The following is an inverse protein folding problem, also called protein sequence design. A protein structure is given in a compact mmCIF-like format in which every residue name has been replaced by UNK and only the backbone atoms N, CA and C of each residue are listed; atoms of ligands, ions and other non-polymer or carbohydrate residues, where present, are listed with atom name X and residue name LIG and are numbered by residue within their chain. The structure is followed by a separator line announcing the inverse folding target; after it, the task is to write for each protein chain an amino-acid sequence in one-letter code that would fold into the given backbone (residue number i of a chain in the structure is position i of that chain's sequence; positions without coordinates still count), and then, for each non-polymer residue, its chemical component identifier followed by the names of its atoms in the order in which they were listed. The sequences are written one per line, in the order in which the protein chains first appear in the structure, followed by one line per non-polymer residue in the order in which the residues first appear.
data_IF_727682487791
#
_entry.id   IF_727682487791
#
_cell.length_a   1.000
_cell.length_b   1.000
_cell.length_c   1.000
_cell.angle_alpha   90.00
_cell.angle_beta   90.00
_cell.angle_gamma   90.00
#
_symmetry.space_group_name_H-M   'P 1'
#
loop_
_entity.id
_entity.type
_entity.pdbx_description
1 polymer ?
#
# COMPACT_ATOMS: atom_id res chain seq x y z
N UNK A 1 18.27 31.82 17.25
CA UNK A 1 18.50 30.65 16.07
C UNK A 1 17.16 30.85 15.31
N UNK A 2 17.65 30.82 13.85
CA UNK A 2 16.42 30.81 12.72
C UNK A 2 17.05 29.61 11.53
N UNK A 3 15.71 29.00 11.23
CA UNK A 3 16.16 28.18 10.10
C UNK A 3 16.55 28.78 8.77
N UNK A 4 17.83 28.45 8.12
CA UNK A 4 18.11 28.52 6.92
C UNK A 4 17.82 27.98 5.97
N UNK A 5 18.18 26.23 5.88
CA UNK A 5 18.21 25.38 5.14
C UNK A 5 17.80 24.09 5.84
N UNK A 6 16.93 23.47 4.84
CA UNK A 6 16.07 21.81 5.30
C UNK A 6 17.03 21.19 4.46
N UNK A 7 16.90 19.43 4.67
CA UNK A 7 16.90 19.01 3.33
C UNK A 7 16.89 17.58 3.88
N UNK A 8 15.98 16.44 3.37
CA UNK A 8 15.51 15.21 3.84
C UNK A 8 17.00 14.16 3.90
N UNK A 9 18.18 14.54 3.25
CA UNK A 9 19.20 14.22 3.10
C UNK A 9 20.16 14.96 4.13
N UNK A 10 20.75 13.95 5.35
CA UNK A 10 21.25 14.68 6.27
C UNK A 10 23.05 15.22 5.96
N UNK A 11 23.46 14.29 4.61
CA UNK A 11 24.74 14.82 4.21
C UNK A 11 25.01 16.39 3.28
N UNK A 12 23.85 16.63 2.69
CA UNK A 12 23.51 17.95 2.58
C UNK A 12 23.34 18.74 3.49
N UNK A 13 23.21 18.46 4.52
CA UNK A 13 22.71 19.04 5.96
C UNK A 13 24.09 19.69 6.34
N UNK A 14 25.28 18.74 6.59
CA UNK A 14 26.52 18.49 7.24
C UNK A 14 27.02 19.41 6.04
N UNK A 15 27.00 19.56 5.06
CA UNK A 15 28.02 19.84 3.80
C UNK A 15 27.57 21.44 3.86
N UNK A 16 26.39 21.81 4.38
CA UNK A 16 25.79 23.31 4.42
C UNK A 16 25.97 23.99 5.86
N UNK A 17 26.44 23.02 6.49
CA UNK A 17 27.04 23.26 7.43
C UNK A 17 28.26 23.45 8.18
N UNK A 18 28.89 22.72 7.22
CA UNK A 18 30.76 23.08 6.89
C UNK A 18 31.04 24.24 6.03
N UNK A 19 30.42 24.66 5.26
CA UNK A 19 30.31 25.74 4.75
C UNK A 19 30.04 26.89 5.13
N UNK A 20 28.55 27.15 5.97
CA UNK A 20 28.53 28.07 7.03
C UNK A 20 29.94 28.49 8.27
N UNK A 21 30.44 27.27 8.36
CA UNK A 21 31.20 27.55 9.57
C UNK A 21 32.53 27.73 9.40
N UNK A 22 32.83 27.18 7.79
CA UNK A 22 34.11 27.97 6.71
C UNK A 22 33.66 29.52 7.01
N UNK A 23 33.09 29.94 6.59
CA UNK A 23 32.22 31.15 6.56
C UNK A 23 32.24 32.38 7.64
N UNK A 24 32.71 31.78 9.10
CA UNK A 24 32.79 32.15 10.23
C UNK A 24 31.24 32.41 10.86
N UNK A 25 29.95 31.60 10.31
CA UNK A 25 28.44 31.82 10.97
C UNK A 25 28.70 30.50 12.23
N UNK A 26 27.99 30.92 12.62
CA UNK A 26 27.74 29.80 13.97
C UNK A 26 26.45 29.20 13.46
N UNK A 27 26.34 27.81 13.54
CA UNK A 27 25.21 26.85 13.06
C UNK A 27 25.20 25.92 14.20
N UNK A 28 23.99 25.36 14.18
CA UNK A 28 23.48 24.15 14.47
C UNK A 28 22.65 23.36 14.01
N UNK A 29 23.09 22.03 13.83
CA UNK A 29 22.17 20.70 12.61
C UNK A 29 21.12 20.38 14.01
N UNK A 30 20.15 20.68 13.42
CA UNK A 30 18.65 19.27 14.51
C UNK A 30 18.63 18.30 13.25
N UNK A 31 17.74 17.26 14.10
CA UNK A 31 17.53 15.70 13.13
C UNK A 31 18.88 14.92 12.56
N UNK A 32 20.15 15.78 13.21
CA UNK A 32 21.83 15.14 12.89
C UNK A 32 21.68 13.47 13.28
N UNK A 33 23.21 13.06 12.99
CA UNK A 33 23.16 11.82 13.10
C UNK A 33 23.31 11.76 14.64
N UNK A 34 22.45 10.47 15.19
CA UNK A 34 22.44 10.46 16.58
C UNK A 34 23.69 9.25 16.43
N UNK A 35 24.62 9.43 17.73
CA UNK A 35 25.02 8.49 18.38
C UNK A 35 25.75 6.92 18.16
N UNK A 36 24.05 6.61 17.88
CA UNK A 36 23.89 5.44 18.24
C UNK A 36 23.32 4.39 16.79
N UNK A 37 23.33 5.49 15.57
CA UNK A 37 23.04 5.02 14.35
C UNK A 37 23.95 4.93 13.04
N UNK A 38 24.79 4.04 12.93
CA UNK A 38 25.51 3.95 12.21
C UNK A 38 24.68 3.59 10.86
N UNK A 39 23.64 3.18 10.54
CA UNK A 39 22.91 2.64 9.61
C UNK A 39 21.70 4.03 8.91
N UNK A 40 21.95 4.17 8.07
CA UNK A 40 21.63 5.51 7.35
C UNK A 40 20.31 4.82 6.52
N UNK A 41 19.37 4.66 6.72
CA UNK A 41 17.79 4.01 7.19
C UNK A 41 17.69 5.16 5.22
N UNK A 42 17.41 4.26 4.05
CA UNK A 42 17.80 4.78 2.83
C UNK A 42 16.52 5.48 2.91
N UNK A 43 16.46 6.90 1.94
CA UNK A 43 15.89 8.10 2.00
C UNK A 43 14.22 7.37 1.32
N UNK A 44 13.62 7.59 1.68
CA UNK A 44 11.89 7.04 1.53
C UNK A 44 11.43 8.20 0.26
N UNK A 45 10.80 8.49 -1.10
CA UNK A 45 10.48 9.57 -1.80
C UNK A 45 8.95 9.34 -1.58
N UNK A 46 8.42 8.42 -0.89
CA UNK A 46 7.27 7.94 0.34
C UNK A 46 6.72 9.38 1.19
N UNK A 47 7.65 9.41 1.63
CA UNK A 47 7.98 10.93 2.91
C UNK A 47 7.96 11.78 2.84
N UNK A 48 6.78 12.21 2.54
CA UNK A 48 6.42 13.90 2.98
C UNK A 48 6.80 14.62 3.62
N UNK A 49 7.49 14.77 4.06
CA UNK A 49 8.13 16.16 4.88
C UNK A 49 7.23 15.85 6.43
N UNK A 50 7.64 15.39 7.50
CA UNK A 50 7.21 15.14 8.13
C UNK A 50 8.97 16.06 9.30
N UNK A 51 8.39 16.20 10.58
CA UNK A 51 9.14 16.74 11.69
C UNK A 51 10.67 16.14 11.64
N UNK A 52 10.51 15.22 10.85
CA UNK A 52 12.19 14.38 11.22
C UNK A 52 13.25 14.79 9.85
N UNK A 53 13.60 15.94 9.46
CA UNK A 53 14.12 16.51 8.18
C UNK A 53 15.52 17.13 9.39
N UNK A 54 16.39 16.86 8.80
CA UNK A 54 17.82 17.39 8.98
C UNK A 54 17.43 19.16 8.60
N UNK A 55 18.09 19.54 9.56
CA UNK A 55 18.15 21.57 9.19
C UNK A 55 19.17 21.91 9.74
N UNK A 56 19.50 22.71 9.15
CA UNK A 56 20.33 23.85 9.61
C UNK A 56 19.97 25.32 10.28
N UNK A 57 20.34 25.40 11.13
CA UNK A 57 20.05 26.90 12.01
C UNK A 57 21.27 27.89 12.62
N UNK A 58 21.01 28.69 12.22
CA UNK A 58 22.36 29.56 12.68
C UNK A 58 21.83 30.26 13.58
N UNK A 59 22.86 30.01 14.48
CA UNK A 59 22.49 30.71 16.23
C UNK A 59 21.82 32.22 16.52
N UNK A 60 23.21 32.95 15.48
CA UNK A 60 22.92 34.27 15.79
C UNK A 60 21.94 34.88 14.40
N UNK A 61 20.66 35.69 15.23
CA UNK A 61 20.09 36.40 14.21
C UNK A 61 20.37 37.58 12.60
N UNK A 62 21.69 37.99 13.66
CA UNK A 62 22.18 39.32 12.56
C UNK A 62 23.38 38.26 11.22
N UNK A 63 23.44 37.14 11.66
CA UNK A 63 24.58 36.63 10.22
C UNK A 63 23.29 35.82 9.89
N UNK A 64 22.22 35.85 10.13
CA UNK A 64 20.92 34.62 9.01
C UNK A 64 20.71 35.78 7.49
N UNK A 65 21.40 36.81 7.09
CA UNK A 65 20.89 37.27 5.83
C UNK A 65 22.37 37.23 4.89
N UNK A 66 23.04 37.16 5.44
CA UNK A 66 24.68 36.80 5.06
C UNK A 66 24.72 35.32 4.59
N UNK A 67 24.19 34.74 6.18
CA UNK A 67 24.08 33.02 5.16
C UNK A 67 23.00 32.75 4.05
N UNK A 68 22.04 33.68 4.01
CA UNK A 68 21.03 32.91 3.31
C UNK A 68 21.79 33.54 1.85
N UNK A 69 22.78 34.57 1.73
CA UNK A 69 23.02 34.99 0.47
C UNK A 69 24.13 34.47 0.07
N UNK A 70 25.04 33.47 0.98
CA UNK A 70 26.05 32.61 0.60
C UNK A 70 25.31 31.69 0.06
N UNK A 71 24.19 30.77 0.11
CA UNK A 71 23.61 29.79 0.34
C UNK A 71 22.45 30.31 -1.41
N UNK A 72 22.48 31.25 -1.61
CA UNK A 72 21.80 31.79 -2.77
C UNK A 72 23.28 31.53 -3.90
N UNK A 73 24.20 32.08 -3.87
CA UNK A 73 25.33 32.26 -4.29
C UNK A 73 26.16 30.83 -4.69
N UNK A 74 25.70 29.54 -3.64
CA UNK A 74 25.77 28.56 -3.68
C UNK A 74 24.93 27.78 -4.60
N UNK A 75 23.59 28.20 -5.37
CA UNK A 75 22.78 27.83 -5.93
C UNK A 75 21.64 26.83 -5.37
N UNK A 76 21.98 26.48 -3.67
CA UNK A 76 21.16 26.08 -2.74
C UNK A 76 19.96 26.74 -2.25
N UNK A 77 19.28 27.71 -2.47
CA UNK A 77 18.34 28.69 -2.74
C UNK A 77 17.88 28.77 -3.71
N UNK A 78 16.87 28.77 -3.86
CA UNK A 78 15.91 29.60 -5.24
C UNK A 78 16.07 31.08 -4.65
N UNK A 79 16.11 31.67 -5.82
CA UNK A 79 15.89 33.28 -6.20
C UNK A 79 14.57 33.44 -5.78
N UNK A 80 13.97 34.39 -4.77
CA UNK A 80 12.70 35.08 -4.49
C UNK A 80 12.74 35.98 -5.18
N UNK A 81 13.28 36.32 -6.63
CA UNK A 81 13.65 37.37 -7.31
C UNK A 81 12.46 37.19 -8.39
N UNK A 82 11.35 37.59 -8.52
CA UNK A 82 10.71 36.98 -9.67
C UNK A 82 11.24 37.07 -11.08
N UNK A 83 12.34 37.56 -11.08
CA UNK A 83 13.00 37.25 -12.95
C UNK A 83 13.73 36.04 -13.17
N UNK A 84 14.07 34.92 -11.73
CA UNK A 84 14.90 33.96 -11.84
C UNK A 84 14.20 32.83 -11.79
N UNK A 85 12.91 33.26 -11.07
CA UNK A 85 11.78 32.04 -11.05
C UNK A 85 11.28 31.53 -12.47
N UNK A 86 11.49 32.55 -13.80
CA UNK A 86 10.92 32.24 -15.01
C UNK A 86 11.95 31.22 -15.51
N UNK A 87 13.09 31.33 -15.35
CA UNK A 87 14.14 30.15 -15.75
C UNK A 87 13.81 28.45 -15.30
N UNK A 88 12.73 28.21 -14.75
CA UNK A 88 12.00 26.86 -14.48
C UNK A 88 11.59 26.68 -15.64
N UNK A 89 11.84 25.34 -16.31
CA UNK A 89 11.91 24.87 -17.19
C UNK A 89 10.28 23.65 -16.76
N UNK A 90 10.13 24.20 -15.54
CA UNK A 90 8.46 22.98 -15.28
C UNK A 90 7.46 24.12 -16.46
N UNK A 91 6.48 23.74 -16.14
CA UNK A 91 5.04 24.14 -16.46
C UNK A 91 4.57 25.15 -14.97
N UNK A 92 3.91 25.74 -15.12
CA UNK A 92 3.19 26.24 -14.00
C UNK A 92 2.64 25.97 -13.42
N UNK A 93 1.68 24.90 -13.86
CA UNK A 93 0.42 24.10 -13.13
C UNK A 93 1.63 22.93 -12.17
N UNK A 94 2.55 22.51 -12.59
CA UNK A 94 3.40 21.30 -11.89
C UNK A 94 4.10 22.34 -11.10
N UNK A 95 4.40 23.52 -10.70
CA UNK A 95 4.97 24.04 -9.81
C UNK A 95 4.64 23.13 -8.24
N UNK A 96 5.23 22.53 -7.25
CA UNK A 96 5.23 22.31 -6.15
C UNK A 96 4.80 23.58 -5.21
N UNK A 97 3.77 24.42 -5.03
CA UNK A 97 3.88 25.34 -4.84
C UNK A 97 2.35 26.49 -5.36
N UNK A 98 2.14 25.56 -6.41
CA UNK A 98 0.62 26.21 -7.23
C UNK A 98 -0.51 25.40 -6.77
N UNK A 99 -0.54 24.94 -5.76
CA UNK A 99 -1.70 24.39 -5.24
C UNK A 99 -2.97 25.66 -5.46
N UNK A 100 -3.54 26.09 -6.50
CA UNK A 100 -5.11 27.00 -6.27
C UNK A 100 -5.74 25.76 -5.53
N UNK A 101 -5.98 26.76 -4.45
CA UNK A 101 -6.77 26.23 -3.06
C UNK A 101 -8.53 26.36 -4.59
N UNK A 102 -8.39 25.41 -4.66
CA UNK A 102 -10.47 25.17 -5.45
C UNK A 102 -10.89 25.63 -3.97
N UNK A 103 -11.38 26.62 -3.86
CA UNK A 103 -12.10 27.49 -2.45
C UNK A 103 -13.64 26.69 -2.50
N UNK A 104 -13.38 24.90 -2.33
CA UNK A 104 -14.75 24.39 -1.80
C UNK A 104 -14.54 24.45 -0.64
N UNK A 105 -15.54 25.00 -0.19
CA UNK A 105 -16.13 24.75 1.61
C UNK A 105 -15.05 24.48 2.76
N UNK A 106 -14.07 25.16 2.83
CA UNK A 106 -13.01 25.54 3.86
C UNK A 106 -13.99 25.18 5.15
N UNK A 107 -15.30 25.19 5.40
CA UNK A 107 -16.57 24.99 7.04
C UNK A 107 -16.50 23.66 7.61
N UNK A 108 -16.41 22.50 6.76
CA UNK A 108 -16.12 21.27 6.87
C UNK A 108 -14.52 20.70 7.50
N UNK A 109 -14.22 21.25 8.69
CA UNK A 109 -13.04 20.92 9.17
C UNK A 109 -12.80 19.17 9.33
N UNK A 110 -11.59 18.43 9.01
CA UNK A 110 -11.92 17.40 9.22
C UNK A 110 -12.47 16.46 10.77
N UNK A 111 -12.34 17.23 11.62
CA UNK A 111 -12.87 16.99 13.11
C UNK A 111 -14.55 17.22 12.61
N UNK A 112 -14.98 18.18 12.07
CA UNK A 112 -16.65 17.61 11.74
C UNK A 112 -16.90 16.45 11.53
N UNK A 113 -16.35 16.80 10.07
CA UNK A 113 -16.73 15.40 9.09
C UNK A 113 -16.88 13.88 10.03
N UNK A 114 -15.96 14.05 11.01
CA UNK A 114 -15.97 12.67 11.50
C UNK A 114 -16.96 12.31 12.78
N UNK A 115 -17.61 13.60 13.42
CA UNK A 115 -18.24 13.56 13.99
C UNK A 115 -20.02 13.69 13.01
N UNK A 116 -20.13 13.80 12.31
CA UNK A 116 -21.39 13.48 11.52
C UNK A 116 -21.75 12.61 11.03
N UNK A 117 -20.25 12.27 10.65
CA UNK A 117 -20.10 10.66 10.09
C UNK A 117 -20.95 9.64 11.21
N UNK A 118 -20.21 9.86 12.71
CA UNK A 118 -20.12 9.06 13.73
C UNK A 118 -21.74 9.35 14.65
N UNK A 119 -22.59 10.60 13.97
CA UNK A 119 -23.94 10.57 14.21
C UNK A 119 -25.23 9.77 13.18
N UNK A 120 -24.87 10.19 12.12
CA UNK A 120 -25.48 9.59 10.98
C UNK A 120 -25.74 8.07 11.30
N UNK A 121 -23.95 7.39 11.30
CA UNK A 121 -24.21 6.18 11.59
C UNK A 121 -25.31 5.60 13.05
N UNK A 122 -25.15 6.55 14.48
CA UNK A 122 -25.55 6.00 15.09
C UNK A 122 -27.24 6.45 14.80
N UNK A 123 -27.89 7.14 14.11
CA UNK A 123 -28.68 7.20 13.78
C UNK A 123 -29.48 6.19 13.21
N UNK A 124 -28.59 5.33 11.96
CA UNK A 124 -29.08 4.14 11.16
C UNK A 124 -29.29 3.03 12.03
N UNK A 125 -28.30 2.70 13.35
CA UNK A 125 -28.29 2.06 13.88
C UNK A 125 -28.95 1.87 15.19
N UNK A 126 -29.98 3.06 15.68
CA UNK A 126 -30.75 3.46 16.40
C UNK A 126 -32.37 2.82 15.59
N UNK A 127 -32.36 3.32 14.29
CA UNK A 127 -33.47 2.98 13.18
C UNK A 127 -33.22 1.05 13.20
N UNK A 128 -32.60 0.20 12.50
CA UNK A 128 -31.89 -0.62 12.54
C UNK A 128 -32.99 -1.78 13.84
N UNK A 129 -32.55 -1.13 14.79
CA UNK A 129 -32.76 -1.68 16.84
C UNK A 129 -34.20 -1.63 16.50
N UNK A 130 -35.14 -0.55 16.61
CA UNK A 130 -36.37 -0.49 16.39
C UNK A 130 -36.80 -1.14 15.54
N UNK A 131 -36.61 -1.47 14.28
CA UNK A 131 -37.26 -2.49 13.43
C UNK A 131 -36.85 -3.99 13.70
N UNK A 132 -36.21 -4.08 14.14
CA UNK A 132 -35.44 -5.22 14.76
C UNK A 132 -35.97 -5.75 15.82
N UNK A 133 -36.90 -4.58 16.90
CA UNK A 133 -37.95 -5.04 17.86
C UNK A 133 -39.00 -5.80 17.77
N UNK A 134 -39.00 -6.52 16.68
CA UNK A 134 -40.22 -6.96 16.71
C UNK A 134 -39.99 -8.45 17.05
N UNK A 135 -40.99 -8.38 18.25
CA UNK A 135 -40.97 -9.94 19.40
C UNK A 135 -40.92 -11.15 18.55
N UNK A 136 -40.02 -11.72 18.77
CA UNK A 136 -39.77 -13.14 18.00
C UNK A 136 -39.43 -13.70 19.70
N UNK A 137 -39.78 -14.85 19.86
CA UNK A 137 -39.83 -15.50 21.60
C UNK A 137 -38.42 -15.65 21.72
N UNK A 138 -37.51 -15.36 23.07
CA UNK A 138 -36.27 -15.75 23.01
C UNK A 138 -35.66 -16.86 23.97
N UNK A 139 -35.20 -17.69 22.80
CA UNK A 139 -34.60 -19.22 23.70
C UNK A 139 -33.60 -18.38 24.41
N UNK A 140 -33.91 -19.09 25.82
CA UNK A 140 -32.99 -19.04 27.03
C UNK A 140 -31.92 -20.45 26.50
N UNK A 141 -30.30 -19.83 26.31
CA UNK A 141 -29.37 -20.92 26.49
C UNK A 141 -28.12 -20.21 27.11
N UNK A 142 -28.50 -21.60 28.81
CA UNK A 142 -27.47 -21.69 29.78
C UNK A 142 -26.34 -20.89 29.88
N UNK A 143 -26.39 -21.09 31.36
CA UNK A 143 -24.82 -20.42 32.22
C UNK A 143 -23.85 -21.41 32.12
N UNK A 144 -22.66 -20.58 31.69
CA UNK A 144 -21.35 -21.10 31.88
C UNK A 144 -20.50 -20.59 32.78
N UNK A 145 -19.57 -21.23 34.02
CA UNK A 145 -19.24 -21.23 34.92
C UNK A 145 -18.19 -20.05 35.14
N UNK A 146 -17.99 -19.22 36.51
CA UNK A 146 -17.34 -18.60 36.95
C UNK A 146 -16.00 -18.97 37.29
N UNK A 147 -15.09 -18.39 36.63
CA UNK A 147 -13.57 -18.99 37.16
C UNK A 147 -12.83 -17.50 36.65
N UNK A 148 -12.61 -17.49 37.89
CA UNK A 148 -10.98 -16.76 38.16
C UNK A 148 -11.03 -15.20 38.39
N UNK A 149 -10.97 -14.62 39.55
CA UNK A 149 -10.31 -13.18 39.73
C UNK A 149 -9.09 -13.77 39.61
N UNK A 150 -8.17 -11.99 39.71
CA UNK A 150 -6.86 -12.16 40.02
C UNK A 150 -5.71 -12.69 39.38
N UNK A 151 -4.62 -11.75 39.41
CA UNK A 151 -4.14 -10.51 39.56
C UNK A 151 -3.52 -9.59 39.13
N UNK A 152 -3.39 -8.63 38.96
CA UNK A 152 -2.53 -6.92 38.11
C UNK A 152 -1.06 -7.40 38.46
N UNK A 153 -0.39 -7.98 37.66
CA UNK A 153 1.75 -7.77 37.32
C UNK A 153 1.44 -6.89 36.25
N UNK A 154 2.77 -6.12 37.05
CA UNK A 154 4.04 -4.95 35.68
C UNK A 154 3.60 -5.29 34.77
N UNK A 155 2.77 -4.95 33.12
CA UNK A 155 2.80 -5.41 31.85
C UNK A 155 4.27 -5.38 31.33
N UNK A 156 4.84 -7.03 31.25
CA UNK A 156 5.73 -7.27 30.33
C UNK A 156 5.08 -7.04 28.93
N UNK A 157 5.50 -6.34 28.51
CA UNK A 157 5.23 -6.16 26.72
C UNK A 157 5.75 -7.25 25.83
N UNK A 158 4.04 -8.12 25.99
CA UNK A 158 3.89 -8.85 25.05
C UNK A 158 3.88 -8.18 23.59
N UNK A 159 4.68 -8.30 22.91
CA UNK A 159 4.87 -7.85 21.29
C UNK A 159 3.58 -8.30 21.34
N UNK A 160 2.94 -7.39 20.70
CA UNK A 160 1.24 -7.84 19.69
C UNK A 160 2.05 -8.04 18.64
N UNK A 161 1.77 -9.75 18.24
CA UNK A 161 2.20 -10.36 17.34
C UNK A 161 1.25 -9.53 15.96
N UNK A 162 1.80 -8.67 15.08
CA UNK A 162 0.92 -7.81 14.39
C UNK A 162 0.23 -8.88 13.33
N UNK A 163 -0.89 -8.72 13.29
CA UNK A 163 -1.93 -9.90 12.68
C UNK A 163 -1.15 -9.76 11.06
N UNK A 164 -0.71 -11.00 10.34
CA UNK A 164 -0.12 -10.49 8.84
C UNK A 164 -0.66 -9.61 7.85
N UNK A 165 -0.18 -8.57 7.75
CA UNK A 165 -0.66 -7.55 6.61
C UNK A 165 -0.90 -8.84 5.49
N UNK A 166 -2.10 -9.10 5.19
CA UNK A 166 -2.62 -9.54 3.79
C UNK A 166 -2.07 -9.08 2.98
N UNK A 167 -1.53 -8.65 1.42
CA UNK A 167 -1.64 -7.99 0.88
C UNK A 167 -1.93 -8.82 -0.52
N UNK A 168 -2.46 -7.98 -1.50
CA UNK A 168 -3.05 -8.13 -3.19
C UNK A 168 -1.98 -7.71 -3.77
N UNK A 169 -1.56 -9.35 -4.40
CA UNK A 169 -0.10 -9.25 -5.37
C UNK A 169 -0.90 -9.72 -6.46
N UNK A 170 -0.37 -8.95 -7.67
CA UNK A 170 -0.12 -9.96 -9.05
C UNK A 170 -0.35 -11.52 -9.05
N UNK A 171 -1.26 -12.42 -9.52
CA UNK A 171 -0.61 -13.84 -9.51
C UNK A 171 0.63 -13.81 -10.18
N UNK A 172 1.51 -15.13 -9.31
CA UNK A 172 2.98 -14.92 -10.34
C UNK A 172 2.28 -16.37 -11.14
N UNK A 173 3.47 -16.48 -12.51
CA UNK A 173 3.13 -16.90 -13.42
C UNK A 173 2.95 -17.96 -13.05
N UNK A 174 4.07 -19.08 -12.51
CA UNK A 174 4.08 -20.43 -12.22
C UNK A 174 3.22 -20.94 -11.20
N UNK A 175 2.59 -20.03 -10.85
CA UNK A 175 0.90 -20.05 -9.41
C UNK A 175 -0.19 -20.80 -10.35
N UNK A 176 -0.16 -19.33 -11.72
CA UNK A 176 -0.97 -19.46 -12.74
C UNK A 176 -1.14 -20.91 -13.49
N UNK A 177 -0.23 -21.01 -14.16
CA UNK A 177 0.26 -22.39 -15.14
C UNK A 177 -0.11 -23.35 -14.26
N UNK A 178 0.30 -23.76 -13.10
CA UNK A 178 0.11 -24.63 -12.24
C UNK A 178 -1.86 -25.05 -11.85
N UNK A 179 -2.19 -23.64 -11.59
CA UNK A 179 -3.51 -23.97 -11.28
C UNK A 179 -4.26 -24.06 -12.90
N UNK A 180 -4.17 -23.80 -13.65
CA UNK A 180 -4.82 -24.28 -14.98
C UNK A 180 -4.60 -25.70 -15.30
N UNK A 181 -3.28 -26.42 -15.62
CA UNK A 181 -3.12 -27.47 -15.85
C UNK A 181 -3.92 -28.19 -15.06
N UNK A 182 -3.96 -28.31 -13.56
CA UNK A 182 -5.00 -28.94 -12.62
C UNK A 182 -6.18 -28.92 -13.07
N UNK A 183 -6.67 -28.28 -13.25
CA UNK A 183 -8.71 -27.26 -13.18
C UNK A 183 -8.40 -27.73 -14.51
N UNK A 184 -7.65 -27.91 -16.06
CA UNK A 184 -7.99 -29.04 -17.27
C UNK A 184 -8.10 -29.84 -16.89
N UNK A 185 -6.90 -30.79 -16.08
CA UNK A 185 -7.44 -31.81 -15.88
C UNK A 185 -8.40 -32.65 -15.36
N UNK A 186 -8.47 -31.87 -14.20
CA UNK A 186 -10.22 -32.69 -13.30
C UNK A 186 -11.25 -32.30 -13.56
N UNK A 187 -11.07 -31.34 -14.73
CA UNK A 187 -12.53 -31.65 -15.63
C UNK A 187 -12.52 -31.36 -16.94
N UNK A 188 -11.42 -32.14 -17.34
CA UNK A 188 -11.08 -32.60 -18.82
C UNK A 188 -11.31 -31.88 -20.02
N UNK A 189 -10.75 -30.23 -19.53
CA UNK A 189 -11.53 -29.56 -20.68
C UNK A 189 -9.68 -29.42 -21.57
N UNK A 190 -10.58 -29.54 -22.86
CA UNK A 190 -9.46 -29.55 -23.58
C UNK A 190 -9.18 -28.56 -24.50
N UNK A 191 -10.27 -27.50 -24.14
CA UNK A 191 -9.75 -25.79 -24.93
C UNK A 191 -10.64 -25.16 -24.19
N UNK A 192 -9.86 -23.84 -23.88
CA UNK A 192 -10.59 -22.86 -22.73
C UNK A 192 -9.82 -21.32 -23.27
N UNK A 193 -10.61 -20.65 -22.43
CA UNK A 193 -10.22 -19.24 -22.66
C UNK A 193 -9.97 -18.68 -21.55
N UNK A 194 -8.70 -18.34 -20.94
CA UNK A 194 -7.77 -18.26 -20.04
C UNK A 194 -7.79 -16.35 -19.30
N UNK A 195 -8.22 -16.03 -18.73
CA UNK A 195 -7.97 -14.74 -18.23
C UNK A 195 -7.12 -14.83 -16.97
N UNK A 196 -6.01 -13.98 -16.43
CA UNK A 196 -5.16 -13.97 -15.35
C UNK A 196 -5.00 -12.28 -15.05
N UNK A 197 -5.70 -12.11 -13.46
CA UNK A 197 -5.35 -10.48 -13.45
C UNK A 197 -6.06 -10.10 -13.92
N UNK A 198 -7.45 -10.10 -14.55
CA UNK A 198 -8.03 -8.92 -15.57
C UNK A 198 -6.89 -8.56 -16.79
N UNK A 199 -5.42 -9.49 -17.27
CA UNK A 199 -5.59 -9.10 -18.33
C UNK A 199 -5.33 -10.63 -19.29
N UNK A 200 -4.82 -10.36 -20.16
CA UNK A 200 -4.96 -11.68 -21.63
C UNK A 200 -3.75 -12.30 -20.79
N UNK A 201 -3.05 -14.08 -20.56
CA UNK A 201 -2.41 -14.72 -19.72
C UNK A 201 -0.78 -14.05 -20.64
N UNK A 202 0.19 -13.60 -19.98
CA UNK A 202 1.56 -13.10 -20.28
C UNK A 202 2.15 -14.18 -21.19
N UNK A 203 3.29 -13.81 -22.02
CA UNK A 203 3.66 -14.78 -23.20
C UNK A 203 4.37 -16.11 -22.19
N UNK A 204 4.70 -15.60 -20.92
CA UNK A 204 5.35 -16.32 -19.82
C UNK A 204 4.80 -17.81 -19.52
N UNK A 205 3.61 -17.13 -19.08
CA UNK A 205 2.21 -18.16 -18.55
C UNK A 205 2.22 -19.13 -20.10
N UNK A 206 1.93 -18.98 -21.23
CA UNK A 206 1.89 -19.32 -22.36
C UNK A 206 3.38 -20.31 -22.32
N UNK A 207 4.32 -19.89 -22.81
CA UNK A 207 5.38 -20.32 -22.72
C UNK A 207 5.53 -21.66 -21.69
N UNK A 208 5.28 -21.57 -20.10
CA UNK A 208 5.22 -22.49 -19.04
C UNK A 208 4.18 -23.63 -19.71
N UNK A 209 3.10 -23.30 -19.80
CA UNK A 209 2.46 -24.06 -20.10
C UNK A 209 2.76 -24.96 -21.46
N UNK A 210 3.09 -24.47 -22.45
CA UNK A 210 3.25 -25.69 -23.45
C UNK A 210 4.28 -26.27 -22.85
N UNK A 211 4.74 -26.19 -22.21
CA UNK A 211 6.03 -27.24 -21.45
C UNK A 211 5.28 -28.62 -20.41
N UNK A 212 4.63 -27.97 -20.10
CA UNK A 212 3.98 -29.35 -18.98
C UNK A 212 3.33 -30.39 -19.71
N UNK A 213 2.76 -30.21 -20.72
CA UNK A 213 2.27 -31.48 -21.51
C UNK A 213 0.85 -31.88 -21.42
N UNK A 214 0.34 -31.14 -20.38
CA UNK A 214 -1.39 -31.26 -20.32
C UNK A 214 -1.94 -29.93 -20.76
N UNK A 215 -2.05 -29.19 -21.93
CA UNK A 215 -2.55 -28.06 -22.12
C UNK A 215 -4.45 -28.46 -22.42
N UNK A 216 -4.72 -27.62 -21.69
CA UNK A 216 -5.94 -26.91 -22.88
C UNK A 216 -5.26 -26.43 -24.16
N UNK A 217 -6.21 -26.52 -25.26
CA UNK A 217 -5.80 -25.58 -26.09
C UNK A 217 -6.04 -23.98 -26.20
N UNK A 218 -5.90 -22.61 -25.80
CA UNK A 218 -6.06 -21.80 -25.68
C UNK A 218 -6.68 -21.31 -26.96
N UNK A 219 -8.13 -21.27 -26.58
CA UNK A 219 -8.75 -20.15 -27.77
C UNK A 219 -8.19 -18.88 -27.91
N UNK A 220 -8.06 -18.42 -29.16
CA UNK A 220 -8.05 -16.87 -29.72
C UNK A 220 -8.36 -16.14 -28.65
N UNK A 221 -7.79 -14.91 -28.67
CA UNK A 221 -8.67 -13.97 -27.52
C UNK A 221 -9.92 -13.27 -28.02
N UNK A 222 -9.81 -13.79 -29.45
CA UNK A 222 -10.98 -13.28 -30.58
C UNK A 222 -11.87 -13.70 -30.39
N UNK A 223 -12.08 -15.21 -30.06
CA UNK A 223 -13.21 -16.31 -29.63
C UNK A 223 -13.85 -16.13 -28.21
N UNK A 224 -12.68 -15.94 -27.12
CA UNK A 224 -13.00 -15.67 -25.64
C UNK A 224 -14.26 -14.33 -25.52
N UNK A 225 -14.42 -13.53 -26.21
CA UNK A 225 -15.52 -12.88 -26.06
C UNK A 225 -16.88 -13.19 -26.24
N UNK A 226 -17.24 -13.70 -24.86
CA UNK A 226 -18.41 -14.19 -24.28
C UNK A 226 -19.11 -15.26 -24.56
N UNK A 227 -18.69 -15.48 -25.92
CA UNK A 227 -19.80 -17.19 -26.66
C UNK A 227 -19.68 -18.04 -25.56
N UNK A 228 -20.82 -18.22 -25.18
CA UNK A 228 -20.75 -19.89 -24.16
C UNK A 228 -20.09 -20.88 -24.34
N UNK A 229 -19.69 -20.88 -25.75
CA UNK A 229 -19.48 -22.54 -26.25
C UNK A 229 -17.94 -22.89 -25.86
N UNK A 230 -17.34 -21.91 -25.44
CA UNK A 230 -16.02 -22.75 -24.96
C UNK A 230 -15.79 -22.14 -22.94
N UNK A 231 -15.22 -23.36 -22.46
CA UNK A 231 -15.02 -22.72 -21.32
C UNK A 231 -13.78 -21.77 -20.28
N UNK A 232 -14.64 -20.93 -19.86
CA UNK A 232 -13.63 -19.72 -19.12
C UNK A 232 -12.93 -20.27 -17.79
N UNK A 233 -11.71 -20.02 -17.71
CA UNK A 233 -11.01 -20.28 -16.54
C UNK A 233 -10.06 -19.10 -16.10
N UNK A 234 -10.81 -18.26 -14.99
CA UNK A 234 -10.52 -16.91 -14.72
C UNK A 234 -9.36 -16.75 -13.41
N UNK A 235 -8.60 -16.70 -13.12
CA UNK A 235 -7.56 -16.73 -11.68
C UNK A 235 -7.47 -14.89 -11.53
N UNK A 236 -7.56 -14.88 -10.49
CA UNK A 236 -7.43 -13.55 -9.99
C UNK A 236 -7.34 -13.39 -8.23
N UNK A 237 -7.10 -12.33 -7.91
CA UNK A 237 -7.31 -12.16 -6.23
C UNK A 237 -6.52 -12.58 -5.34
N UNK A 238 -5.11 -12.90 -5.92
CA UNK A 238 -4.01 -13.36 -5.42
C UNK A 238 -3.81 -12.55 -4.01
N UNK A 239 -4.13 -13.20 -2.56
CA UNK A 239 -3.99 -13.08 -1.34
C UNK A 239 -2.63 -13.17 -0.60
N UNK A 240 -1.39 -12.73 -0.10
CA UNK A 240 0.06 -13.14 0.21
C UNK A 240 -0.25 -12.12 1.53
N UNK A 241 0.75 -13.04 2.87
CA UNK A 241 1.38 -11.90 3.66
C UNK A 241 2.91 -12.21 3.33
N UNK A 242 3.05 -12.22 2.61
CA UNK A 242 4.74 -12.81 2.28
C UNK A 242 5.66 -13.32 2.86
N UNK A 243 4.61 -14.72 3.21
CA UNK A 243 5.69 -15.84 4.13
C UNK A 243 5.99 -16.79 2.73
N UNK A 244 5.50 -16.61 1.55
CA UNK A 244 5.18 -17.10 0.67
C UNK A 244 4.19 -18.73 0.44
N UNK A 245 3.11 -18.00 1.28
CA UNK A 245 1.57 -18.64 1.54
C UNK A 245 1.08 -17.70 1.00
N UNK A 246 -0.28 -18.16 0.40
CA UNK A 246 -1.58 -17.33 0.47
C UNK A 246 -2.30 -18.22 -0.25
N UNK A 247 -3.87 -17.39 -0.72
CA UNK A 247 -4.91 -17.60 -1.26
C UNK A 247 -5.55 -17.19 -2.54
N UNK A 248 -6.01 -17.76 -3.94
CA UNK A 248 -6.18 -17.72 -4.94
C UNK A 248 -7.54 -17.85 -5.14
N UNK A 249 -7.93 -17.14 -5.79
CA UNK A 249 -9.14 -17.20 -6.46
C UNK A 249 -9.38 -17.87 -7.86
N UNK A 250 -10.52 -18.32 -8.27
CA UNK A 250 -10.42 -19.12 -9.21
C UNK A 250 -11.95 -19.45 -9.86
N UNK A 251 -12.48 -18.76 -10.94
CA UNK A 251 -13.63 -18.90 -11.13
C UNK A 251 -13.91 -19.95 -12.64
N UNK A 252 -14.22 -20.92 -12.59
CA UNK A 252 -14.68 -21.59 -14.26
C UNK A 252 -16.15 -20.80 -14.60
N UNK A 253 -16.01 -20.83 -15.97
CA UNK A 253 -17.65 -20.36 -16.08
C UNK A 253 -17.95 -21.44 -17.82
N UNK A 254 -18.68 -22.46 -17.38
CA UNK A 254 -18.98 -23.39 -19.07
C UNK A 254 -20.70 -23.10 -19.16
N UNK A 255 -21.27 -22.57 -20.07
CA UNK A 255 -22.42 -22.01 -20.02
C UNK A 255 -23.35 -21.72 -19.00
N UNK A 256 -24.16 -22.37 -18.16
CA UNK A 256 -24.89 -22.21 -17.34
C UNK A 256 -24.01 -22.23 -15.68
N UNK A 257 -23.17 -23.52 -15.82
CA UNK A 257 -22.39 -23.36 -14.73
C UNK A 257 -21.10 -22.93 -14.77
N UNK A 258 -21.34 -21.58 -13.34
CA UNK A 258 -20.45 -21.27 -12.36
C UNK A 258 -19.76 -21.40 -11.61
N UNK A 259 -18.53 -21.34 -11.05
CA UNK A 259 -17.83 -22.10 -9.89
C UNK A 259 -16.85 -21.04 -9.79
N UNK A 260 -17.03 -20.77 -8.72
CA UNK A 260 -16.02 -19.96 -7.83
C UNK A 260 -15.23 -20.94 -6.54
N UNK A 261 -14.29 -20.59 -6.61
CA UNK A 261 -13.53 -21.12 -5.49
C UNK A 261 -12.24 -20.88 -4.80
N UNK A 262 -11.47 -21.20 -3.99
CA UNK A 262 -10.46 -20.31 -3.51
C UNK A 262 -9.70 -21.36 -3.40
N UNK A 263 -8.31 -21.25 -3.78
CA UNK A 263 -7.09 -22.28 -3.14
C UNK A 263 -6.13 -21.72 -2.50
N UNK A 264 -5.33 -22.29 -1.09
CA UNK A 264 -4.66 -22.12 -0.43
C UNK A 264 -3.72 -22.63 -0.53
N UNK A 265 -2.58 -22.08 -1.57
CA UNK A 265 -0.77 -21.91 -2.37
C UNK A 265 0.16 -21.79 -1.06
N UNK A 266 0.23 -22.71 -1.14
CA UNK A 266 2.09 -21.85 -0.75
C UNK A 266 3.11 -22.51 -1.48
N UNK A 267 3.97 -21.85 -1.49
CA UNK A 267 5.42 -21.37 -2.30
C UNK A 267 6.91 -22.39 -1.97
N UNK A 268 7.19 -23.51 -2.35
CA UNK A 268 8.63 -24.09 -2.26
C UNK A 268 10.00 -23.85 -3.18
N UNK A 269 9.84 -23.12 -3.00
CA UNK A 269 11.65 -22.51 -3.68
C UNK A 269 10.98 -21.88 -4.88
N UNK A 270 11.13 -22.26 -6.44
CA UNK A 270 10.24 -21.93 -7.38
C UNK A 270 8.93 -22.41 -7.70
N UNK A 271 8.41 -23.79 -6.97
CA UNK A 271 7.30 -24.40 -7.29
C UNK A 271 6.60 -23.95 -6.22
N UNK A 272 5.00 -24.40 -6.72
CA UNK A 272 4.00 -23.97 -5.91
C UNK A 272 3.06 -24.73 -5.89
N UNK A 273 2.61 -25.23 -4.54
CA UNK A 273 1.66 -26.37 -4.47
C UNK A 273 0.32 -26.16 -3.62
N UNK A 274 -0.82 -26.43 -4.06
CA UNK A 274 -2.00 -26.26 -3.51
C UNK A 274 -1.70 -26.88 -1.80
N UNK A 275 -2.49 -26.52 -0.78
CA UNK A 275 -2.49 -27.13 0.27
C UNK A 275 -4.28 -27.47 0.93
N UNK A 276 -4.73 -26.33 0.27
CA UNK A 276 -6.50 -26.83 0.30
C UNK A 276 -7.19 -26.03 -0.83
N UNK A 277 -8.45 -26.37 -0.53
CA UNK A 277 -9.18 -25.43 -1.54
C UNK A 277 -10.84 -25.30 -0.93
N UNK A 278 -11.24 -23.64 -0.20
CA UNK A 278 -12.57 -23.75 0.14
C UNK A 278 -13.64 -23.14 -1.37
N UNK A 279 -14.69 -23.56 -1.06
CA UNK A 279 -15.96 -22.91 -1.73
C UNK A 279 -16.14 -21.41 -1.06
N UNK A 280 -16.44 -20.72 -1.69
CA UNK A 280 -16.81 -19.31 -1.33
C UNK A 280 -18.00 -19.37 0.02
#
# INVERSE_FOLDING_TARGET
MRQVFTSPRLTNVEAVAALLEEAGIATKITNGRSYRGKFDRGMSYRDTGGDNQAAVWVMRSEDQPRAREMLREAGLLDSTRPDQQRDSFLPEHLRAGGRKEIAATRWLSPGRLKVLLLIAIALVMALVVIWQRRPAPQAQGVSAPLIGTQPSGPGVLAARNAAPIVQRVDVPSALATLLVSRIASERNISAACLQVDEAMPSARVLELLTSTGHMPKLADPATCDGTNELPSIRIDDYQTDGSGSGTVRVRVQRGDLRVDQRFDVVREGYDWRVTGSSKP
#
